data_IF_946060121514
#
_entry.id   IF_946060121514
#
_cell.length_a   1.000
_cell.length_b   1.000
_cell.length_c   1.000
_cell.angle_alpha   90.00
_cell.angle_beta   90.00
_cell.angle_gamma   90.00
#
_symmetry.space_group_name_H-M   'P 1'
#
loop_
_entity.id
_entity.type
_entity.pdbx_description
1 polymer ?
#
# COMPACT_ATOMS: atom_id res chain seq x y z
N UNK A 1 12.27 -14.72 -8.71
CA UNK A 1 13.47 -13.84 -7.56
C UNK A 1 13.11 -13.49 -6.26
N UNK A 2 13.38 -14.06 -5.20
CA UNK A 2 13.09 -13.15 -4.02
C UNK A 2 13.74 -11.83 -4.11
N UNK A 3 13.02 -11.11 -3.66
CA UNK A 3 13.90 -9.38 -3.24
C UNK A 3 14.17 -9.68 -1.32
N UNK A 4 15.50 -9.05 -1.75
CA UNK A 4 16.41 -8.60 -0.27
C UNK A 4 15.72 -8.13 0.78
N UNK A 5 16.07 -7.80 2.15
CA UNK A 5 15.47 -6.96 2.67
C UNK A 5 15.56 -5.60 2.29
N UNK A 6 16.35 -5.35 2.30
CA UNK A 6 16.78 -4.23 1.97
C UNK A 6 16.34 -3.19 0.24
N UNK A 7 15.84 -4.54 -0.94
CA UNK A 7 15.12 -4.18 -2.09
C UNK A 7 13.70 -4.17 -1.89
N UNK A 8 12.71 -4.90 -0.41
CA UNK A 8 11.71 -4.35 -0.06
C UNK A 8 12.04 -3.27 1.02
N UNK A 9 12.72 -2.88 1.70
CA UNK A 9 13.03 -1.65 2.26
C UNK A 9 12.85 -0.09 1.20
N UNK A 10 13.64 -0.61 0.07
CA UNK A 10 13.54 0.03 -0.66
C UNK A 10 12.10 0.74 -1.33
N UNK A 11 11.41 -0.18 -1.63
CA UNK A 11 10.01 -0.26 -2.24
C UNK A 11 9.02 0.36 -1.24
N UNK A 12 9.56 0.26 -0.03
CA UNK A 12 8.64 0.77 1.21
C UNK A 12 9.01 2.50 1.32
N UNK A 13 10.11 2.66 1.17
CA UNK A 13 10.60 4.02 0.81
C UNK A 13 9.85 4.55 -0.41
N UNK A 14 10.15 3.95 -1.16
CA UNK A 14 9.63 4.85 -2.66
C UNK A 14 7.97 4.17 -2.77
N UNK A 15 7.69 4.21 -2.19
CA UNK A 15 5.60 4.02 -1.77
C UNK A 15 5.61 5.28 -0.95
N UNK A 16 6.34 5.16 -0.02
CA UNK A 16 6.37 6.71 1.39
C UNK A 16 6.37 7.82 0.62
N UNK A 17 6.85 7.47 -0.64
CA UNK A 17 7.19 9.15 -1.17
C UNK A 17 5.72 9.62 -2.26
N UNK A 18 4.71 8.27 -2.45
CA UNK A 18 3.67 8.50 -3.23
C UNK A 18 2.39 7.95 -2.12
N UNK A 19 2.56 8.55 -0.91
CA UNK A 19 1.46 8.20 0.32
C UNK A 19 0.38 8.88 -0.24
N UNK A 20 0.73 10.32 -0.17
CA UNK A 20 -0.58 11.25 -0.63
C UNK A 20 -1.33 11.07 -1.60
N UNK A 21 -0.76 10.73 -3.07
CA UNK A 21 -1.49 9.46 -4.00
C UNK A 21 -2.38 8.50 -3.60
N UNK A 22 -1.77 8.02 -2.80
CA UNK A 22 -2.77 6.76 -2.48
C UNK A 22 -3.61 6.94 -1.40
N UNK A 23 -3.69 7.74 -0.58
CA UNK A 23 -4.41 8.87 -0.16
C UNK A 23 -6.02 9.26 -0.52
N UNK A 24 -5.22 10.00 -1.83
CA UNK A 24 -6.40 10.25 -2.61
C UNK A 24 -7.47 9.14 -3.02
N UNK A 25 -6.93 7.74 -3.57
CA UNK A 25 -7.49 6.68 -3.76
C UNK A 25 -8.57 6.81 -2.54
N UNK A 26 -8.15 6.68 -1.42
CA UNK A 26 -8.87 6.22 0.16
C UNK A 26 -10.79 7.41 -0.06
N UNK A 27 -10.09 8.64 -0.64
CA UNK A 27 -10.73 9.83 -0.27
C UNK A 27 -11.68 10.14 -1.28
N UNK A 28 -11.40 9.60 -3.03
CA UNK A 28 -12.31 9.21 -3.44
C UNK A 28 -13.46 8.15 -3.49
N UNK A 29 -12.98 7.49 -2.86
CA UNK A 29 -14.07 6.07 -2.57
C UNK A 29 -14.36 6.89 -0.92
N UNK A 30 -14.54 7.74 -0.64
CA UNK A 30 -15.05 8.46 0.46
C UNK A 30 -14.73 7.45 2.22
N UNK A 31 -13.44 6.99 2.16
CA UNK A 31 -13.13 6.49 3.24
C UNK A 31 -11.98 7.02 3.48
N UNK A 32 -12.25 6.53 5.35
CA UNK A 32 -10.84 6.82 6.18
C UNK A 32 -9.92 5.69 6.32
N UNK A 33 -9.06 5.64 6.87
CA UNK A 33 -8.13 4.22 6.67
C UNK A 33 -8.12 3.47 7.92
N UNK A 34 -9.53 4.03 8.73
CA UNK A 34 -9.89 2.87 10.43
C UNK A 34 -10.81 2.25 9.09
N UNK A 35 -12.10 3.30 8.70
CA UNK A 35 -12.95 2.56 7.57
C UNK A 35 -12.96 1.21 6.83
N UNK A 36 -11.55 1.38 5.66
CA UNK A 36 -10.62 0.68 5.11
C UNK A 36 -10.70 -0.42 5.82
N UNK A 37 -9.49 -0.52 7.03
CA UNK A 37 -9.38 -0.71 8.02
C UNK A 37 -10.58 -2.51 8.13
N UNK A 38 -11.68 -1.72 8.47
CA UNK A 38 -12.58 -2.93 9.25
C UNK A 38 -13.46 -3.50 7.86
N UNK A 39 -13.69 -2.85 6.44
CA UNK A 39 -13.83 -3.65 5.29
C UNK A 39 -12.70 -4.56 5.05
N UNK A 40 -11.74 -4.22 5.36
CA UNK A 40 -10.55 -5.69 4.87
C UNK A 40 -10.31 -6.87 5.82
N UNK A 41 -10.64 -6.08 7.34
CA UNK A 41 -10.68 -7.34 8.53
C UNK A 41 -8.94 -6.93 9.15
N UNK A 42 -8.53 -5.80 8.87
CA UNK A 42 -7.15 -5.69 9.55
C UNK A 42 -7.10 -4.19 10.28
N UNK A 43 -6.12 -4.58 10.96
CA UNK A 43 -6.01 -2.96 11.79
C UNK A 43 -6.01 -1.54 11.34
N UNK A 44 -6.53 -0.57 11.58
CA UNK A 44 -6.12 0.40 10.87
C UNK A 44 -4.60 1.27 10.95
N UNK A 45 -3.63 0.27 11.79
CA UNK A 45 -2.27 0.74 12.03
C UNK A 45 -1.49 -0.47 10.64
N UNK A 46 -2.14 -1.12 10.35
CA UNK A 46 -1.73 -1.67 8.92
C UNK A 46 -2.14 -1.14 7.96
N UNK A 47 -3.02 -0.36 7.71
CA UNK A 47 -3.73 0.18 6.77
C UNK A 47 -2.52 1.65 6.39
N UNK A 48 -2.24 2.26 7.66
CA UNK A 48 -1.33 3.49 7.24
C UNK A 48 0.13 3.17 7.61
N UNK A 49 0.67 2.24 8.12
CA UNK A 49 2.05 1.48 7.98
C UNK A 49 2.27 0.98 6.14
N UNK A 50 1.25 0.36 5.78
CA UNK A 50 1.39 -0.11 4.18
C UNK A 50 1.59 1.19 3.23
N UNK A 51 0.52 2.34 3.88
CA UNK A 51 0.63 3.96 3.14
C UNK A 51 2.11 4.34 2.69
N UNK A 52 2.39 4.27 4.38
CA UNK A 52 3.93 5.01 4.61
C UNK A 52 4.92 4.17 4.16
N UNK A 53 4.94 2.72 3.95
CA UNK A 53 5.72 1.84 3.43
C UNK A 53 6.76 1.33 4.25
N UNK A 54 6.40 1.11 5.67
CA UNK A 54 6.75 0.28 6.77
C UNK A 54 6.33 -1.05 6.27
N UNK A 55 5.13 -1.35 6.19
CA UNK A 55 4.61 -2.56 5.71
C UNK A 55 4.13 -3.16 4.32
N UNK A 56 4.11 -4.08 4.30
CA UNK A 56 3.39 -4.36 2.59
C UNK A 56 2.20 -5.35 2.72
N UNK A 57 1.07 -4.79 3.13
CA UNK A 57 -0.28 -5.83 3.33
C UNK A 57 -0.54 -5.94 2.29
N UNK A 58 -0.53 -7.16 1.78
CA UNK A 58 -1.49 -7.81 0.55
C UNK A 58 -2.55 -7.37 0.19
N UNK A 59 -3.81 -7.15 1.57
CA UNK A 59 -4.93 -6.71 1.39
C UNK A 59 -5.25 -5.32 1.08
N UNK A 60 -4.25 -4.16 1.52
CA UNK A 60 -4.68 -2.82 1.26
C UNK A 60 -3.76 -2.62 -0.13
N UNK A 61 -3.03 -3.47 -0.69
CA UNK A 61 -1.94 -3.28 -2.17
C UNK A 61 -3.44 -3.62 -2.89
N UNK A 62 -3.86 -4.79 -2.67
CA UNK A 62 -4.69 -5.26 -3.70
C UNK A 62 -5.88 -4.51 -3.92
N UNK A 63 -6.87 -4.33 -2.53
CA UNK A 63 -7.61 -2.58 -2.40
C UNK A 63 -7.17 -1.39 -3.51
N UNK A 64 -6.16 -1.20 -3.05
CA UNK A 64 -5.58 0.10 -4.18
C UNK A 64 -5.91 0.14 -5.35
N UNK A 65 -5.27 -1.10 -5.87
CA UNK A 65 -4.79 -1.61 -7.39
C UNK A 65 -6.48 -1.86 -8.12
N UNK A 66 -7.06 -2.02 -7.16
CA UNK A 66 -8.69 -2.55 -7.69
C UNK A 66 -9.14 -0.90 -7.94
N UNK A 67 -9.03 -0.20 -7.12
CA UNK A 67 -9.50 1.14 -7.31
C UNK A 67 -8.89 2.24 -7.95
N UNK A 68 -7.68 2.19 -8.42
CA UNK A 68 -6.82 2.66 -9.63
C UNK A 68 -5.61 2.85 -9.41
N UNK A 69 -5.22 2.90 -8.34
CA UNK A 69 -3.78 2.89 -7.69
C UNK A 69 -2.80 2.32 -8.95
N UNK A 70 -1.76 2.96 -9.43
CA UNK A 70 -1.00 2.07 -10.26
C UNK A 70 -0.01 1.78 -9.50
N UNK A 71 0.94 0.92 -10.48
CA UNK A 71 1.99 -0.02 -10.12
C UNK A 71 2.77 0.36 -9.88
N UNK A 72 3.14 1.72 -10.29
CA UNK A 72 4.48 2.67 -10.05
C UNK A 72 4.42 3.08 -8.16
N UNK A 73 3.05 3.59 -7.88
CA UNK A 73 3.23 4.29 -6.38
C UNK A 73 2.70 2.96 -5.34
N UNK A 74 2.04 1.68 -5.91
CA UNK A 74 1.93 1.09 -4.72
C UNK A 74 3.37 0.52 -4.47
N UNK A 75 4.51 -0.47 -5.91
CA UNK A 75 6.04 -0.20 -5.04
C UNK A 75 5.27 -1.88 -4.47
N UNK A 76 4.87 -3.08 -4.91
CA UNK A 76 4.50 -4.04 -4.44
C UNK A 76 6.02 -5.40 -4.61
N UNK A 77 6.31 -5.56 -3.32
CA UNK A 77 7.23 -6.61 -3.44
C UNK A 77 6.76 -7.35 -4.35
N UNK A 78 5.78 -8.31 -4.33
CA UNK A 78 5.17 -9.45 -4.99
C UNK A 78 5.27 -9.37 -6.33
N UNK A 79 5.14 -8.34 -6.66
CA UNK A 79 5.09 -7.76 -8.48
C UNK A 79 7.05 -7.71 -8.79
N UNK A 80 7.06 -7.07 -7.71
CA UNK A 80 8.96 -6.37 -7.92
C UNK A 80 10.01 -7.50 -8.39
N UNK A 81 9.85 -8.70 -7.48
CA UNK A 81 10.55 -9.88 -8.38
C UNK A 81 9.95 -9.99 -9.10
N UNK A 82 8.98 -10.20 -10.09
CA UNK A 82 8.57 -11.00 -11.50
C UNK A 82 9.29 -11.09 -12.35
#
# INVERSE_FOLDING_TARGET
MKLTFAQRMALGAKRAKYRRRLQEVLDTQGLTGVALAGMLGISSEAVYRTLSGKIHSPKVLDWLREHGATEDHLCDPRRAGE
#
